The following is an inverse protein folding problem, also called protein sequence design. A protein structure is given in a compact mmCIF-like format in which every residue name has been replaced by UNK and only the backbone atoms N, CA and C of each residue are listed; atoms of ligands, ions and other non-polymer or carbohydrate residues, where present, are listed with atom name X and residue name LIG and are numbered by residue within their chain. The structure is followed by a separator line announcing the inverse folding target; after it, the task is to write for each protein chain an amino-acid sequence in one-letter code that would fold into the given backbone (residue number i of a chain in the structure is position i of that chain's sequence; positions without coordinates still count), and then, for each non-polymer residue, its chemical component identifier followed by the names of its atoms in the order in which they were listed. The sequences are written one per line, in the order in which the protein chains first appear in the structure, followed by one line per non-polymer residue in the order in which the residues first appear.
data_IF_368066146297
#
_entry.id   IF_368066146297
#
_cell.length_a   1.000
_cell.length_b   1.000
_cell.length_c   1.000
_cell.angle_alpha   90.00
_cell.angle_beta   90.00
_cell.angle_gamma   90.00
#
_symmetry.space_group_name_H-M   'P 1'
#
loop_
_entity.id
_entity.type
_entity.pdbx_description
1 polymer ?
#
# COMPACT_ATOMS: atom_id res chain seq x y z
N UNK A 1 9.04 -50.08 23.80
CA UNK A 1 9.68 -48.87 22.90
C UNK A 1 8.69 -48.42 22.27
N UNK A 2 7.96 -48.59 21.43
CA UNK A 2 6.55 -48.28 20.65
C UNK A 2 6.28 -46.98 20.92
N UNK A 3 5.69 -47.27 22.22
CA UNK A 3 4.87 -46.04 23.02
C UNK A 3 5.87 -44.56 23.42
N UNK A 4 7.05 -44.39 23.45
CA UNK A 4 7.64 -43.00 23.68
C UNK A 4 7.88 -42.66 22.34
N UNK A 5 8.12 -43.50 21.15
CA UNK A 5 8.32 -42.99 20.15
C UNK A 5 6.97 -42.26 19.31
N UNK A 6 6.13 -42.97 19.61
CA UNK A 6 4.71 -42.17 19.26
C UNK A 6 4.46 -41.11 19.58
N UNK A 7 4.65 -41.17 21.02
CA UNK A 7 4.13 -40.01 21.96
C UNK A 7 5.84 -38.62 21.82
N UNK A 8 6.77 -38.96 21.07
CA UNK A 8 7.70 -38.07 20.88
C UNK A 8 7.29 -37.38 19.42
N UNK A 9 7.17 -38.20 18.56
CA UNK A 9 6.16 -37.37 17.08
C UNK A 9 4.82 -36.87 18.25
N UNK A 10 4.11 -37.21 18.55
CA UNK A 10 3.12 -36.30 18.87
C UNK A 10 3.14 -35.04 19.32
N UNK A 11 4.66 -35.19 20.59
CA UNK A 11 5.05 -33.72 20.94
C UNK A 11 5.28 -32.91 20.10
N UNK A 12 6.10 -33.21 19.16
CA UNK A 12 7.35 -32.87 17.98
C UNK A 12 5.79 -32.01 16.86
N UNK A 13 4.61 -33.05 16.45
CA UNK A 13 3.88 -31.80 15.63
C UNK A 13 3.08 -30.96 16.49
N UNK A 14 3.04 -30.98 17.77
CA UNK A 14 2.46 -30.21 18.37
C UNK A 14 3.30 -28.90 18.82
N UNK A 15 3.91 -29.35 18.99
CA UNK A 15 5.58 -28.16 19.42
C UNK A 15 5.24 -27.10 18.16
N UNK A 16 5.00 -27.77 16.72
CA UNK A 16 5.35 -27.28 15.48
C UNK A 16 3.80 -26.30 15.29
N UNK A 17 2.92 -26.75 15.74
CA UNK A 17 1.66 -25.99 15.54
C UNK A 17 1.00 -24.91 16.66
N UNK A 18 1.63 -24.75 17.42
CA UNK A 18 1.55 -23.77 18.57
C UNK A 18 2.12 -22.14 18.22
N UNK A 19 2.89 -22.03 16.83
CA UNK A 19 3.24 -20.60 16.61
C UNK A 19 1.75 -19.81 15.84
N UNK A 20 0.73 -19.88 16.63
CA UNK A 20 -0.48 -19.09 16.28
C UNK A 20 0.04 -17.76 16.84
N UNK A 21 0.65 -17.01 16.20
CA UNK A 21 0.74 -15.89 16.14
C UNK A 21 -0.40 -14.68 15.50
N UNK A 22 -0.99 -13.64 16.27
CA UNK A 22 -2.09 -13.08 15.45
C UNK A 22 -1.41 -11.93 14.85
N UNK A 23 -0.89 -12.47 13.83
CA UNK A 23 -0.24 -11.47 12.81
C UNK A 23 0.70 -12.79 11.89
N UNK A 24 0.19 -13.31 10.47
CA UNK A 24 0.61 -14.00 9.72
C UNK A 24 2.50 -14.18 9.54
N UNK A 25 2.39 -14.83 10.34
CA UNK A 25 3.79 -14.82 10.64
C UNK A 25 4.58 -16.55 9.44
N UNK A 26 5.12 -16.16 8.58
CA UNK A 26 5.37 -17.26 7.64
C UNK A 26 7.07 -17.74 7.87
N UNK A 27 7.43 -18.48 8.59
CA UNK A 27 8.76 -18.74 8.67
C UNK A 27 9.55 -19.63 7.29
N UNK A 28 9.76 -18.68 6.80
CA UNK A 28 10.11 -18.65 5.18
C UNK A 28 12.05 -17.85 5.25
N UNK A 29 12.56 -18.57 4.07
CA UNK A 29 13.90 -17.57 3.58
C UNK A 29 14.15 -16.16 2.97
N UNK A 30 14.44 -16.00 1.98
CA UNK A 30 14.22 -15.20 1.53
C UNK A 30 12.55 -14.62 0.96
N UNK A 31 12.56 -13.18 1.43
CA UNK A 31 11.23 -12.87 0.98
C UNK A 31 11.34 -11.74 -0.30
N UNK A 32 11.09 -12.05 -1.43
CA UNK A 32 10.85 -11.44 -2.69
C UNK A 32 9.79 -10.45 -2.09
N UNK A 33 9.32 -9.19 -1.84
CA UNK A 33 8.00 -8.30 -2.20
C UNK A 33 8.21 -7.61 -3.41
N UNK A 34 7.04 -7.49 -4.42
CA UNK A 34 6.88 -7.04 -5.48
C UNK A 34 5.47 -6.04 -4.94
N UNK A 35 5.71 -4.63 -4.97
CA UNK A 35 5.00 -3.48 -5.00
C UNK A 35 5.37 -2.85 -5.87
N UNK A 36 3.85 -2.55 -6.58
CA UNK A 36 3.18 -2.20 -8.35
C UNK A 36 1.63 -1.63 -8.51
N UNK A 37 2.10 -0.66 -8.77
CA UNK A 37 0.84 0.43 -8.87
C UNK A 37 1.10 1.87 -9.54
N UNK A 38 0.20 2.88 -9.61
CA UNK A 38 0.60 3.94 -10.44
C UNK A 38 -0.52 4.97 -9.52
N UNK A 39 0.29 6.11 -9.61
CA UNK A 39 0.17 7.69 -8.97
C UNK A 39 0.16 8.69 -9.69
N UNK A 40 -0.94 9.34 -9.85
CA UNK A 40 -1.18 10.03 -11.23
C UNK A 40 -1.65 11.41 -9.69
N UNK A 41 -0.50 12.37 -10.19
CA UNK A 41 -0.79 13.82 -9.55
C UNK A 41 -1.01 14.85 -10.80
N UNK A 42 -1.73 15.99 -10.36
CA UNK A 42 -1.99 16.70 -11.27
C UNK A 42 -1.48 18.16 -10.71
N UNK A 43 -0.79 19.01 -11.63
CA UNK A 43 -0.34 20.01 -11.25
C UNK A 43 -1.49 21.14 -12.03
N UNK A 44 -2.30 22.37 -10.91
CA UNK A 44 -2.94 22.51 -11.69
C UNK A 44 -2.58 24.10 -11.21
N UNK A 45 -2.53 25.25 -12.37
CA UNK A 45 -2.00 26.64 -12.26
C UNK A 45 -2.98 27.48 -13.19
N UNK A 46 -3.85 28.23 -12.19
CA UNK A 46 -4.69 29.45 -12.53
C UNK A 46 -4.18 30.47 -13.02
N UNK A 47 -4.44 31.48 -13.60
CA UNK A 47 -4.42 32.73 -13.64
C UNK A 47 -5.92 33.56 -14.01
N UNK A 48 -5.77 34.31 -12.99
CA UNK A 48 -7.15 35.16 -12.82
C UNK A 48 -6.85 36.92 -13.16
N UNK A 49 -7.59 37.51 -14.48
CA UNK A 49 -6.99 38.61 -15.02
C UNK A 49 -8.22 39.77 -14.16
N UNK A 50 -9.51 39.32 -14.16
CA UNK A 50 -10.62 39.68 -13.44
C UNK A 50 -10.70 39.95 -12.26
N UNK A 51 -11.27 40.70 -10.98
CA UNK A 51 -11.67 40.37 -9.79
C UNK A 51 -13.25 40.10 -9.52
N UNK A 52 -14.05 40.18 -10.86
CA UNK A 52 -15.69 39.80 -11.09
C UNK A 52 -15.75 38.74 -10.37
N UNK A 53 -16.33 38.58 -9.61
CA UNK A 53 -17.05 37.57 -9.73
C UNK A 53 -17.94 36.68 -10.35
N UNK A 54 -17.61 35.56 -11.01
CA UNK A 54 -18.99 34.70 -11.64
C UNK A 54 -19.61 33.87 -11.47
N UNK A 55 -21.05 34.58 -10.88
CA UNK A 55 -21.87 33.61 -10.57
C UNK A 55 -22.18 32.63 -11.34
N UNK A 56 -22.10 31.57 -10.49
CA UNK A 56 -21.97 29.93 -11.07
C UNK A 56 -21.00 29.28 -12.26
N UNK A 57 -20.13 30.32 -12.09
CA UNK A 57 -18.86 30.15 -13.14
C UNK A 57 -17.82 29.07 -12.00
N UNK A 58 -16.97 28.36 -12.82
CA UNK A 58 -15.56 27.57 -12.66
C UNK A 58 -14.63 28.25 -12.16
N UNK A 59 -14.61 29.70 -12.47
CA UNK A 59 -13.41 30.30 -12.70
C UNK A 59 -13.75 31.41 -11.54
N UNK A 60 -11.84 31.59 -10.71
CA UNK A 60 -11.62 31.86 -9.52
C UNK A 60 -11.32 33.65 -9.60
N UNK A 61 -11.99 34.41 -9.53
CA UNK A 61 -11.46 36.33 -9.31
C UNK A 61 -10.21 35.98 -8.84
N UNK A 62 -9.90 37.18 -8.94
CA UNK A 62 -7.77 37.48 -8.84
C UNK A 62 -8.34 38.29 -7.46
N UNK A 63 -7.22 37.22 -6.75
CA UNK A 63 -7.15 37.87 -4.99
C UNK A 63 -6.14 39.45 -4.93
N UNK A 64 -5.95 40.00 -4.29
CA UNK A 64 -5.66 41.07 -3.77
C UNK A 64 -4.07 40.47 -3.49
N UNK A 65 -3.08 40.95 -4.21
CA UNK A 65 -1.53 40.20 -3.36
C UNK A 65 -1.42 39.31 -5.05
N UNK A 66 -1.82 38.39 -5.34
CA UNK A 66 -1.72 37.47 -6.78
C UNK A 66 -2.48 37.44 -7.49
N UNK A 67 -2.20 37.12 -8.68
CA UNK A 67 -3.19 37.17 -9.88
C UNK A 67 -3.07 35.74 -10.16
N UNK A 68 -2.79 34.50 -9.45
CA UNK A 68 -1.78 33.11 -9.45
C UNK A 68 -2.57 32.40 -8.22
N UNK A 69 -2.96 31.29 -9.12
CA UNK A 69 -3.14 30.46 -7.85
C UNK A 69 -2.85 29.19 -8.11
N UNK A 70 -2.31 28.26 -7.55
CA UNK A 70 -1.80 26.68 -7.94
C UNK A 70 -2.33 26.13 -6.82
N UNK A 71 -2.65 24.83 -7.52
CA UNK A 71 -2.97 23.80 -6.26
C UNK A 71 -2.79 22.07 -7.13
N UNK A 72 -2.04 20.77 -6.07
CA UNK A 72 -1.69 19.92 -6.31
C UNK A 72 -2.89 19.32 -5.88
N UNK A 73 -3.69 18.71 -7.25
CA UNK A 73 -4.38 17.46 -6.96
C UNK A 73 -4.36 16.33 -7.16
N UNK A 74 -5.06 15.36 -6.52
CA UNK A 74 -4.28 13.93 -7.19
C UNK A 74 -6.18 13.37 -7.40
N UNK A 75 -5.81 12.55 -8.22
CA UNK A 75 -7.61 11.54 -8.54
C UNK A 75 -7.33 10.95 -7.39
N UNK A 76 -7.68 9.69 -7.87
CA UNK A 76 -7.43 8.56 -7.45
C UNK A 76 -6.59 8.12 -6.89
N UNK A 77 -5.67 8.46 -5.23
CA UNK A 77 -4.31 7.57 -5.14
C UNK A 77 -4.89 6.67 -4.11
N UNK A 78 -3.73 5.77 -4.24
CA UNK A 78 -3.16 4.78 -5.93
C UNK A 78 -4.97 4.16 -6.54
N UNK A 79 -4.79 4.46 -8.10
CA UNK A 79 -5.83 4.13 -8.97
C UNK A 79 -5.79 2.88 -8.62
N UNK A 80 -5.01 2.07 -8.83
CA UNK A 80 -4.77 0.97 -8.58
C UNK A 80 -3.40 0.37 -7.51
N UNK A 81 -3.19 -0.65 -6.67
CA UNK A 81 -1.82 -1.11 -5.80
C UNK A 81 -2.26 -2.77 -5.79
N UNK A 82 -1.03 -3.40 -6.25
CA UNK A 82 -0.68 -4.62 -6.00
C UNK A 82 0.25 -4.89 -4.96
N UNK A 83 0.42 -6.19 -4.50
CA UNK A 83 1.52 -6.60 -3.58
C UNK A 83 1.70 -7.43 -3.94
N UNK A 84 2.68 -8.49 -4.04
CA UNK A 84 3.33 -9.47 -4.37
C UNK A 84 3.83 -10.02 -3.35
N UNK A 85 3.83 -11.33 -2.90
CA UNK A 85 5.10 -11.64 -2.03
C UNK A 85 5.66 -13.22 -1.85
N UNK A 86 6.43 -13.85 -2.29
CA UNK A 86 6.91 -15.02 -2.31
C UNK A 86 8.02 -15.26 -1.54
N UNK A 87 7.97 -16.16 -0.78
CA UNK A 87 8.97 -16.89 -0.41
C UNK A 87 10.19 -18.37 -0.98
N UNK A 88 11.04 -18.54 -0.71
CA UNK A 88 11.79 -19.86 -1.00
C UNK A 88 12.27 -20.13 0.50
N UNK A 89 11.62 -21.45 0.32
CA UNK A 89 11.98 -22.67 1.66
C UNK A 89 12.69 -23.73 1.16
N UNK A 90 13.99 -23.10 2.19
CA UNK A 90 15.03 -24.82 1.44
C UNK A 90 15.43 -24.47 -0.18
N UNK A 91 15.32 -24.00 -1.11
CA UNK A 91 16.26 -23.92 -2.27
C UNK A 91 15.66 -25.06 -3.50
N UNK A 92 13.91 -25.53 -3.12
CA UNK A 92 13.60 -26.44 -3.56
C UNK A 92 12.50 -25.71 -4.51
N UNK A 93 12.54 -25.56 -6.09
CA UNK A 93 11.33 -24.69 -6.81
C UNK A 93 9.80 -24.89 -6.14
#
# INVERSE_FOLDING_TARGET
MNKKLGLAVAGAVLALSSAAQAGITIPAGDWTVDISGNVNAFYINNQSKDSNTIEGGLSNPKVEGSDRSSSINTGLLPSWLTIGAKTRQNDLD
#
